data_IF_195105586813
#
_entry.id   IF_195105586813
#
_cell.length_a   1.000
_cell.length_b   1.000
_cell.length_c   1.000
_cell.angle_alpha   90.00
_cell.angle_beta   90.00
_cell.angle_gamma   90.00
#
_symmetry.space_group_name_H-M   'P 1'
#
loop_
_entity.id
_entity.type
_entity.pdbx_description
1 polymer ?
#
# COMPACT_ATOMS: atom_id res chain seq x y z
N UNK A 1 13.72 -2.59 -16.78
CA UNK A 1 12.05 -2.49 -16.02
C UNK A 1 12.06 -2.11 -14.50
N UNK A 2 10.91 -1.30 -14.34
CA UNK A 2 10.86 -0.83 -12.18
C UNK A 2 9.77 -1.38 -12.56
N UNK A 3 9.62 -2.33 -11.63
CA UNK A 3 8.20 -3.36 -10.76
C UNK A 3 7.44 -2.04 -10.68
N UNK A 4 6.17 -2.55 -10.71
CA UNK A 4 5.08 -1.82 -10.25
C UNK A 4 4.56 -1.88 -8.63
N UNK A 5 4.22 -0.85 -7.77
CA UNK A 5 4.60 -1.30 -6.54
C UNK A 5 2.97 -0.80 -5.90
N UNK A 6 2.60 -1.73 -5.13
CA UNK A 6 1.34 -2.02 -3.99
C UNK A 6 1.92 -1.25 -2.68
N UNK A 7 1.84 -0.38 -1.96
CA UNK A 7 2.17 0.05 -0.73
C UNK A 7 0.87 -0.09 -0.03
N UNK A 8 0.64 -0.45 1.11
CA UNK A 8 -0.43 -1.22 1.70
C UNK A 8 -0.14 -0.90 3.77
N UNK A 9 -0.65 0.29 4.47
CA UNK A 9 -0.40 1.06 5.42
C UNK A 9 -1.77 0.66 6.13
N UNK A 10 -1.44 0.15 7.23
CA UNK A 10 -2.72 0.78 8.79
C UNK A 10 -2.70 2.15 9.43
N UNK A 11 -3.87 2.36 9.50
CA UNK A 11 -4.30 3.93 10.00
C UNK A 11 -3.81 3.87 11.55
N UNK A 12 -3.66 2.95 12.09
CA UNK A 12 -3.17 2.61 13.52
C UNK A 12 -1.45 2.58 13.86
N UNK A 13 -0.98 2.26 12.68
CA UNK A 13 0.47 2.07 13.00
C UNK A 13 1.36 3.14 13.05
N UNK A 14 1.88 2.42 14.42
CA UNK A 14 2.68 3.76 15.15
C UNK A 14 4.32 3.77 15.08
N UNK A 15 4.62 2.42 14.33
CA UNK A 15 5.64 1.79 13.92
C UNK A 15 6.35 3.25 12.52
N UNK A 16 5.34 2.72 11.21
CA UNK A 16 5.48 3.44 10.34
C UNK A 16 4.03 4.38 10.01
N UNK A 17 4.17 5.92 10.20
CA UNK A 17 3.52 6.65 10.35
C UNK A 17 2.78 6.16 8.62
N UNK A 18 1.23 6.25 8.93
CA UNK A 18 0.19 6.17 7.07
C UNK A 18 0.68 7.47 7.01
N UNK A 19 0.32 8.71 7.04
CA UNK A 19 1.18 9.65 7.10
C UNK A 19 2.36 9.74 5.59
N UNK A 20 3.02 9.13 5.73
CA UNK A 20 4.26 9.17 4.69
C UNK A 20 3.86 8.22 3.73
N UNK A 21 2.77 7.13 3.70
CA UNK A 21 2.20 6.49 2.57
C UNK A 21 2.02 6.96 1.27
N UNK A 22 1.11 8.27 1.00
CA UNK A 22 0.89 8.82 -0.44
C UNK A 22 2.04 9.77 -0.93
N UNK A 23 2.75 10.08 0.69
CA UNK A 23 4.04 11.05 -0.20
C UNK A 23 5.17 9.96 -1.09
N UNK A 24 5.45 8.88 -0.10
CA UNK A 24 5.74 7.89 -1.04
C UNK A 24 5.49 7.24 -2.04
N UNK A 25 4.55 7.38 -2.59
CA UNK A 25 3.97 6.44 -3.86
C UNK A 25 4.04 7.87 -4.49
N UNK A 26 3.71 8.92 -4.69
CA UNK A 26 3.79 10.69 -5.11
C UNK A 26 5.35 10.37 -5.59
N UNK A 27 6.38 10.11 -4.62
CA UNK A 27 7.50 10.55 -5.01
C UNK A 27 8.17 9.21 -6.07
N UNK A 28 7.79 8.08 -6.07
CA UNK A 28 7.72 6.82 -6.64
C UNK A 28 7.50 7.12 -8.25
N UNK A 29 6.13 7.41 -8.48
CA UNK A 29 5.49 7.82 -9.36
C UNK A 29 6.39 9.14 -10.58
N UNK A 30 6.89 10.30 -9.16
CA UNK A 30 7.92 11.26 -9.97
C UNK A 30 8.69 10.35 -10.91
N UNK A 31 9.47 9.49 -10.07
CA UNK A 31 10.85 8.54 -10.47
C UNK A 31 10.09 7.75 -12.02
N UNK A 32 8.96 7.63 -11.89
CA UNK A 32 8.21 6.86 -13.17
C UNK A 32 7.95 5.40 -12.87
N UNK A 33 7.93 5.58 -12.03
CA UNK A 33 7.46 3.85 -11.17
C UNK A 33 5.84 4.03 -11.35
N UNK A 34 5.13 2.84 -11.93
CA UNK A 34 3.50 2.56 -11.39
C UNK A 34 3.46 2.30 -9.88
N UNK A 35 3.38 3.07 -8.55
CA UNK A 35 2.90 2.89 -7.71
C UNK A 35 1.33 3.62 -7.33
N UNK A 36 0.83 2.61 -6.31
CA UNK A 36 -0.55 2.94 -5.30
C UNK A 36 -0.12 3.15 -4.20
N UNK A 37 -1.12 3.99 -3.24
CA UNK A 37 -1.08 4.08 -2.09
C UNK A 37 -2.45 3.28 -1.83
N UNK A 38 -2.77 2.08 -0.83
CA UNK A 38 -3.54 2.10 0.19
C UNK A 38 -3.77 1.37 1.24
N UNK A 39 -4.88 2.83 1.92
CA UNK A 39 -4.59 2.79 3.44
C UNK A 39 -5.29 1.67 4.20
N UNK A 40 -5.17 1.00 5.11
CA UNK A 40 -6.17 0.04 5.58
C UNK A 40 -6.64 0.50 7.13
N UNK A 41 -8.21 0.55 7.39
CA UNK A 41 -8.81 0.45 9.09
C UNK A 41 -8.61 -0.43 9.42
N UNK A 42 -7.58 -0.47 10.91
CA UNK A 42 -7.79 -2.17 11.62
C UNK A 42 -7.17 -1.78 12.76
N UNK A 43 -7.53 -2.05 14.29
CA UNK A 43 -7.02 -1.88 15.16
C UNK A 43 -5.55 -2.61 15.67
N UNK A 44 -4.86 -3.20 14.42
CA UNK A 44 -3.89 -4.35 14.97
C UNK A 44 -2.39 -3.36 14.40
N UNK A 45 -2.61 -2.31 14.12
CA UNK A 45 -1.19 -1.11 14.20
C UNK A 45 -0.67 -1.78 12.57
N UNK A 46 0.93 -1.78 13.05
CA UNK A 46 1.94 -2.62 12.03
C UNK A 46 1.49 -3.48 11.74
N UNK A 47 0.48 -4.86 12.32
CA UNK A 47 0.86 -5.92 11.82
C UNK A 47 -0.61 -5.95 10.76
N UNK A 48 -1.49 -5.30 10.71
CA UNK A 48 -2.51 -4.96 10.45
C UNK A 48 -2.85 -5.19 8.64
N UNK A 49 -1.85 -4.70 8.13
CA UNK A 49 -1.81 -5.61 6.28
C UNK A 49 -1.64 -6.90 6.44
N UNK A 50 -1.02 -7.98 7.29
CA UNK A 50 -0.71 -8.91 7.44
C UNK A 50 -1.94 -9.64 8.20
N UNK A 51 -2.79 -9.22 9.25
CA UNK A 51 -3.85 -10.10 9.81
C UNK A 51 -4.91 -10.02 9.19
N UNK A 52 -5.30 -8.90 8.71
CA UNK A 52 -6.71 -7.91 8.02
C UNK A 52 -6.43 -8.13 6.24
N UNK A 53 -5.27 -9.44 5.80
CA UNK A 53 -5.31 -9.07 4.30
C UNK A 53 -6.33 -8.97 3.44
N UNK A 54 -7.74 -9.30 3.79
CA UNK A 54 -8.60 -9.15 3.21
C UNK A 54 -9.22 -7.58 2.78
N UNK A 55 -8.99 -6.83 3.96
CA UNK A 55 -9.60 -5.61 3.78
C UNK A 55 -8.59 -4.70 2.13
N UNK A 56 -7.81 -5.39 1.85
CA UNK A 56 -6.49 -4.89 0.44
C UNK A 56 -6.54 -5.92 -0.56
N UNK A 57 -7.23 -6.76 0.04
CA UNK A 57 -7.12 -8.35 -1.16
C UNK A 57 -7.82 -7.92 -2.23
N UNK A 58 -8.68 -6.91 -2.57
CA UNK A 58 -9.36 -6.95 -3.67
C UNK A 58 -8.70 -5.96 -4.57
N UNK A 59 -7.73 -5.18 -4.00
CA UNK A 59 -6.94 -4.20 -4.30
C UNK A 59 -5.58 -4.70 -5.00
N UNK A 60 -5.23 -5.68 -3.91
CA UNK A 60 -4.42 -6.57 -4.72
C UNK A 60 -4.61 -7.45 -5.95
N UNK A 61 -5.47 -7.86 -5.79
CA UNK A 61 -6.20 -8.49 -7.21
C UNK A 61 -6.38 -7.74 -8.29
N UNK A 62 -7.15 -6.19 -8.26
CA UNK A 62 -6.82 -5.75 -9.31
C UNK A 62 -5.34 -5.00 -9.75
N UNK A 63 -4.82 -4.59 -8.78
CA UNK A 63 -3.53 -4.54 -8.80
C UNK A 63 -2.62 -5.60 -9.65
N UNK A 64 -2.49 -6.72 -9.76
CA UNK A 64 -2.15 -8.16 -10.31
C UNK A 64 -2.40 -8.13 -11.73
N UNK A 65 -4.01 -8.09 -11.93
CA UNK A 65 -4.86 -8.42 -13.26
C UNK A 65 -4.18 -7.02 -14.10
N UNK A 66 -4.05 -5.87 -14.03
CA UNK A 66 -3.30 -5.14 -14.59
C UNK A 66 -1.73 -5.12 -14.45
N UNK A 67 -0.81 -6.34 -14.44
CA UNK A 67 0.51 -6.04 -13.77
C UNK A 67 1.13 -6.96 -15.38
N UNK A 68 1.26 -6.89 -16.07
CA UNK A 68 2.03 -7.34 -17.34
C UNK A 68 3.21 -8.79 -16.85
#
# INVERSE_FOLDING_TARGET
>A
YKAPLLNVLADTDNIVDVALGQPTVDLLKAEGLDAEFCEIKTKYGHAGPMIDADLWADKLRAFLDRTP
#
